data_IF_085503206894
#
_entry.id   IF_085503206894
#
_cell.length_a   1.000
_cell.length_b   1.000
_cell.length_c   1.000
_cell.angle_alpha   90.00
_cell.angle_beta   90.00
_cell.angle_gamma   90.00
#
_symmetry.space_group_name_H-M   'P 1'
#
loop_
_entity.id
_entity.type
_entity.pdbx_description
1 polymer ?
#
# COMPACT_ATOMS: atom_id res chain seq x y z
N UNK A 1 14.15 -3.90 -13.33
CA UNK A 1 13.18 -2.83 -13.53
C UNK A 1 12.83 -2.93 -12.05
N UNK A 2 12.75 -1.62 -11.51
CA UNK A 2 12.15 -1.27 -10.10
C UNK A 2 11.32 -1.98 -10.05
N UNK A 3 10.95 -3.40 -9.27
CA UNK A 3 9.57 -4.02 -9.11
C UNK A 3 9.75 -3.29 -7.21
N UNK A 4 8.56 -2.18 -7.72
CA UNK A 4 8.24 -0.82 -6.12
C UNK A 4 6.53 -1.38 -6.08
N UNK A 5 6.15 -1.24 -5.02
CA UNK A 5 4.98 -1.51 -4.66
C UNK A 5 4.65 -0.28 -4.00
N UNK A 6 3.70 0.38 -3.82
CA UNK A 6 3.05 1.10 -3.17
C UNK A 6 1.43 0.29 -2.87
N UNK A 7 1.66 0.10 -0.60
CA UNK A 7 0.63 -0.01 -0.70
C UNK A 7 0.23 0.84 0.46
N UNK A 8 -0.99 0.73 0.35
CA UNK A 8 -1.87 1.71 0.73
C UNK A 8 -2.93 1.24 1.94
N UNK A 9 -2.48 1.44 3.25
CA UNK A 9 -3.39 0.85 4.07
C UNK A 9 -4.33 1.60 4.38
N UNK A 10 -6.05 0.97 4.96
CA UNK A 10 -6.76 1.67 5.11
C UNK A 10 -7.13 1.41 6.49
N UNK A 11 -6.33 2.06 7.67
CA UNK A 11 -6.84 1.63 9.31
C UNK A 11 -7.96 2.41 10.48
N UNK A 12 -7.94 1.61 10.75
CA UNK A 12 -9.11 2.20 12.22
C UNK A 12 -8.61 3.45 12.48
N UNK A 13 -9.69 4.15 12.94
CA UNK A 13 -8.49 5.66 13.30
C UNK A 13 -8.72 4.64 15.29
N UNK A 14 -9.07 3.43 15.57
CA UNK A 14 -8.76 3.25 16.92
C UNK A 14 -7.87 2.51 17.04
N UNK A 15 -6.84 2.09 15.92
CA UNK A 15 -6.00 1.60 15.68
C UNK A 15 -4.96 2.12 15.82
N UNK A 16 -3.63 2.06 16.88
CA UNK A 16 -2.24 3.26 16.86
C UNK A 16 -1.20 2.74 15.19
N UNK A 17 -1.42 4.28 14.93
CA UNK A 17 0.06 3.80 13.70
C UNK A 17 0.88 2.58 13.14
N UNK A 18 1.55 2.47 14.27
CA UNK A 18 2.47 1.02 14.20
C UNK A 18 1.58 0.02 14.07
N UNK A 19 0.55 -0.45 14.92
CA UNK A 19 0.08 -1.69 15.05
C UNK A 19 -0.88 -1.80 13.38
N UNK A 20 -0.94 -0.47 12.66
CA UNK A 20 -1.46 -0.46 11.43
C UNK A 20 -0.54 -1.51 10.34
N UNK A 21 -1.41 -2.67 10.16
CA UNK A 21 -0.17 -3.49 8.93
C UNK A 21 -1.07 -4.60 7.88
N UNK A 22 -0.25 -4.81 6.79
CA UNK A 22 -1.58 -5.42 6.01
C UNK A 22 -2.68 -6.56 6.88
N UNK A 23 -2.41 -7.10 7.87
CA UNK A 23 -3.14 -7.92 8.36
C UNK A 23 -4.25 -7.19 8.89
N UNK A 24 -3.95 -6.13 9.68
CA UNK A 24 -4.88 -5.38 10.66
C UNK A 24 -5.49 -4.44 10.22
N UNK A 25 -5.12 -4.25 8.78
CA UNK A 25 -5.98 -3.13 7.65
C UNK A 25 -7.39 -3.42 7.51
N UNK A 26 -8.29 -2.23 7.52
CA UNK A 26 -10.00 -3.00 7.45
C UNK A 26 -9.64 -2.97 5.02
N UNK A 27 -8.97 -2.28 4.95
CA UNK A 27 -8.67 -2.81 3.24
C UNK A 27 -7.21 -2.28 3.17
N UNK A 28 -6.53 -2.84 2.20
CA UNK A 28 -5.01 -3.16 1.41
C UNK A 28 -5.27 -2.84 0.03
N UNK A 29 -4.70 -1.53 -0.75
CA UNK A 29 -4.80 -1.38 -2.12
C UNK A 29 -3.08 -1.51 -2.15
N UNK A 30 -3.13 -2.37 -3.37
CA UNK A 30 -1.75 -2.66 -3.88
C UNK A 30 -1.62 -1.87 -4.87
N UNK A 31 -0.32 -1.35 -5.68
CA UNK A 31 -0.59 -0.63 -7.08
C UNK A 31 1.29 -0.82 -7.14
N UNK A 32 1.18 -0.70 -8.44
CA UNK A 32 2.83 -1.26 -8.89
C UNK A 32 3.35 0.44 -9.22
N UNK A 33 4.55 0.54 -8.62
CA UNK A 33 5.07 1.66 -8.66
C UNK A 33 6.33 1.53 -9.19
N UNK A 34 6.83 2.61 -10.41
CA UNK A 34 8.18 2.33 -10.97
C UNK A 34 9.33 3.10 -11.24
N UNK A 35 8.81 3.68 -9.57
CA UNK A 35 10.53 4.67 -9.00
C UNK A 35 10.11 4.90 -7.80
N UNK A 36 11.11 4.89 -6.59
CA UNK A 36 11.05 4.72 -5.19
C UNK A 36 10.46 6.42 -5.05
N UNK A 37 10.56 7.45 -5.95
CA UNK A 37 9.69 8.66 -6.13
C UNK A 37 8.49 9.16 -6.00
N UNK A 38 7.80 8.08 -7.09
CA UNK A 38 6.72 7.69 -7.38
C UNK A 38 5.71 7.10 -5.81
N UNK A 39 6.60 5.68 -5.20
CA UNK A 39 6.08 5.40 -4.25
C UNK A 39 6.00 6.45 -2.93
N UNK A 40 6.81 7.03 -2.90
CA UNK A 40 7.30 7.80 -1.39
C UNK A 40 5.86 9.04 -1.76
N UNK A 41 6.11 9.49 -3.10
CA UNK A 41 5.53 11.31 -3.12
C UNK A 41 3.88 10.88 -3.88
N UNK A 42 4.15 9.79 -4.62
CA UNK A 42 2.72 9.27 -5.64
C UNK A 42 1.03 8.74 -4.58
N UNK A 43 2.10 7.64 -3.78
CA UNK A 43 1.21 7.21 -2.88
C UNK A 43 -0.27 8.02 -1.95
N UNK A 44 -0.11 9.53 -1.62
CA UNK A 44 -0.95 10.38 -1.52
C UNK A 44 -1.82 11.19 -2.62
N UNK A 45 -1.26 11.37 -3.69
CA UNK A 45 -1.95 11.69 -4.99
C UNK A 45 -3.03 10.51 -5.45
N UNK A 46 -2.32 9.14 -5.86
CA UNK A 46 -3.13 8.29 -6.02
C UNK A 46 -4.31 7.87 -4.96
N UNK A 47 -4.34 8.13 -3.66
CA UNK A 47 -5.32 7.63 -2.91
C UNK A 47 -6.02 8.87 -2.73
N UNK A 48 -5.74 9.98 -2.94
CA UNK A 48 -6.82 11.36 -3.15
C UNK A 48 -7.60 10.92 -4.59
N UNK A 49 -6.90 10.52 -5.85
CA UNK A 49 -7.40 10.06 -7.38
C UNK A 49 -8.49 9.10 -6.81
N UNK A 50 -8.80 8.11 -5.70
CA UNK A 50 -8.82 7.14 -5.56
C UNK A 50 -10.92 7.52 -4.99
N UNK A 51 -10.63 9.01 -3.67
CA UNK A 51 -11.84 9.23 -3.50
C UNK A 51 -11.79 8.70 -2.30
N UNK A 52 -10.64 7.58 -1.49
CA UNK A 52 -10.57 7.48 -0.62
C UNK A 52 -10.40 9.32 0.38
N UNK A 53 -11.56 9.21 1.28
CA UNK A 53 -11.57 10.55 1.75
C UNK A 53 -11.50 9.48 3.16
N UNK A 54 -10.22 10.21 3.93
CA UNK A 54 -9.73 9.85 4.74
C UNK A 54 -11.43 10.08 6.18
N UNK A 55 -12.09 9.50 6.42
CA UNK A 55 -13.35 9.76 7.33
C UNK A 55 -12.42 9.99 9.01
N UNK A 56 -13.30 10.12 9.68
CA UNK A 56 -13.44 10.39 10.99
C UNK A 56 -12.77 9.05 11.77
N UNK A 57 -13.42 8.09 10.91
CA UNK A 57 -13.13 6.81 11.72
C UNK A 57 -12.19 5.99 10.51
N UNK A 58 -11.34 6.25 9.93
CA UNK A 58 -10.51 5.89 9.21
C UNK A 58 -9.47 6.55 8.94
N UNK A 59 -7.83 6.25 9.05
CA UNK A 59 -6.64 7.13 8.54
C UNK A 59 -6.40 6.23 7.03
N UNK A 60 -4.84 6.46 6.33
CA UNK A 60 -4.31 5.96 5.69
C UNK A 60 -3.05 6.03 5.67
N UNK A 61 -2.57 4.50 5.79
CA UNK A 61 -1.17 4.69 6.06
C UNK A 61 -0.44 4.17 4.74
N UNK A 62 0.85 4.77 4.19
CA UNK A 62 1.64 4.24 2.74
C UNK A 62 2.64 3.92 3.73
N UNK A 63 2.73 2.77 2.59
CA UNK A 63 3.82 1.82 2.66
C UNK A 63 4.70 1.54 1.43
N UNK A 64 5.83 1.79 1.36
CA UNK A 64 6.45 1.51 0.36
C UNK A 64 7.37 0.47 0.26
N UNK A 65 7.20 -0.99 -0.51
CA UNK A 65 7.29 -2.38 -0.61
C UNK A 65 8.47 -2.84 -1.64
N UNK A 66 9.33 -2.75 -1.64
CA UNK A 66 9.75 -3.77 -2.91
C UNK A 66 8.85 -5.12 -2.75
N UNK A 67 8.40 -5.11 -4.19
CA UNK A 67 8.19 -6.65 -4.77
C UNK A 67 9.32 -7.39 -4.21
N UNK A 68 9.36 -8.48 -3.19
CA UNK A 68 9.74 -10.05 -3.32
C UNK A 68 9.26 -10.23 -4.70
N UNK A 69 10.17 -10.04 -5.72
CA UNK A 69 9.65 -11.25 -6.77
C UNK A 69 9.43 -12.88 -5.77
N UNK A 70 8.21 -12.86 -5.41
CA UNK A 70 7.73 -14.24 -5.48
C UNK A 70 7.92 -14.83 -6.71
N UNK A 71 9.26 -15.30 -7.73
CA UNK A 71 8.81 -15.93 -8.77
C UNK A 71 8.11 -16.51 -8.64
N UNK A 72 7.06 -16.51 -9.03
CA UNK A 72 6.32 -17.67 -8.12
C UNK A 72 6.56 -18.52 -9.41
N UNK A 73 7.08 -19.80 -8.81
CA UNK A 73 7.54 -20.65 -9.82
C UNK A 73 6.24 -21.64 -10.35
N UNK A 74 6.61 -21.23 -11.63
CA UNK A 74 5.92 -21.68 -13.05
C UNK A 74 6.39 -23.70 -12.36
N UNK A 75 5.16 -24.14 -11.85
CA UNK A 75 5.58 -25.78 -11.73
C UNK A 75 6.00 -25.75 -13.30
N UNK A 76 7.63 -26.13 -13.15
CA UNK A 76 7.97 -26.91 -14.35
C UNK A 76 7.03 -28.17 -15.11
N UNK A 77 6.64 -27.67 -16.18
CA UNK A 77 6.36 -29.29 -16.91
C UNK A 77 7.69 -29.49 -17.50
#
# INVERSE_FOLDING_TARGET
MADLLTVALICASTLPGPDCSRETALDVIVMPANSIMECAMGGQARIASLGLATGPDVYVKIRCDRRETVVAARPAD
#
